data_IF_148133775615
#
_entry.id   IF_148133775615
#
_cell.length_a   1.000
_cell.length_b   1.000
_cell.length_c   1.000
_cell.angle_alpha   90.00
_cell.angle_beta   90.00
_cell.angle_gamma   90.00
#
_symmetry.space_group_name_H-M   'P 1'
#
loop_
_entity.id
_entity.type
_entity.pdbx_description
1 polymer ?
#
# COMPACT_ATOMS: atom_id res chain seq x y z
N UNK A 1 11.88 -25.03 5.11
CA UNK A 1 12.03 -24.19 3.43
C UNK A 1 10.64 -23.79 3.25
N UNK A 2 10.85 -22.55 2.62
CA UNK A 2 9.40 -22.23 1.89
C UNK A 2 9.09 -23.00 0.80
N UNK A 3 7.73 -23.04 1.21
CA UNK A 3 6.68 -24.30 0.69
C UNK A 3 6.08 -23.41 -0.80
N UNK A 4 5.29 -24.46 -1.93
CA UNK A 4 4.18 -22.84 -2.58
C UNK A 4 2.93 -22.81 -1.83
N UNK A 5 2.84 -23.48 -1.08
CA UNK A 5 1.94 -22.91 0.48
C UNK A 5 2.04 -21.46 0.34
N UNK A 6 3.52 -21.50 1.30
CA UNK A 6 3.42 -19.97 1.98
C UNK A 6 3.31 -18.86 0.49
N UNK A 7 4.09 -19.42 -0.14
CA UNK A 7 4.09 -18.22 -1.66
C UNK A 7 2.47 -18.15 -2.14
N UNK A 8 1.53 -19.20 -2.30
CA UNK A 8 0.19 -18.92 -2.50
C UNK A 8 -0.84 -18.08 -1.21
N UNK A 9 -0.34 -18.39 -0.09
CA UNK A 9 -0.97 -17.98 0.95
C UNK A 9 -0.33 -15.84 1.08
N UNK A 10 0.95 -15.34 0.68
CA UNK A 10 1.46 -14.28 0.57
C UNK A 10 0.85 -13.45 -0.85
N UNK A 11 0.90 -14.35 -1.98
CA UNK A 11 0.50 -14.04 -3.18
C UNK A 11 -1.57 -13.26 -3.03
N UNK A 12 -2.08 -14.47 -2.06
CA UNK A 12 -3.30 -13.75 -2.03
C UNK A 12 -3.59 -12.40 -1.01
N UNK A 13 -3.03 -12.26 -0.13
CA UNK A 13 -2.28 -11.13 0.64
C UNK A 13 -2.46 -9.83 -0.44
N UNK A 14 -1.34 -10.46 -1.20
CA UNK A 14 -0.73 -9.25 -1.93
C UNK A 14 -1.99 -9.00 -3.24
N UNK A 15 -2.29 -9.62 -3.34
CA UNK A 15 -3.10 -9.89 -4.61
C UNK A 15 -4.59 -8.71 -3.99
N UNK A 16 -4.74 -9.26 -2.51
CA UNK A 16 -5.82 -7.97 -2.10
C UNK A 16 -5.49 -6.54 -1.57
N UNK A 17 -4.38 -6.56 -1.14
CA UNK A 17 -3.41 -5.14 -1.30
C UNK A 17 -3.43 -4.39 -2.06
N UNK A 18 -3.07 -5.08 -3.35
CA UNK A 18 -3.38 -4.59 -4.76
C UNK A 18 -5.14 -3.95 -4.91
N UNK A 19 -5.92 -4.58 -4.66
CA UNK A 19 -7.32 -4.34 -5.00
C UNK A 19 -7.55 -3.32 -4.46
N UNK A 20 -7.08 -3.31 -2.62
CA UNK A 20 -7.61 -2.19 -1.83
C UNK A 20 -6.89 -0.66 -2.53
N UNK A 21 -5.65 -0.87 -2.86
CA UNK A 21 -4.80 0.22 -3.75
C UNK A 21 -5.63 1.19 -4.65
N UNK A 22 -5.85 -0.29 -5.75
CA UNK A 22 -6.56 0.29 -6.86
C UNK A 22 -7.99 1.32 -6.22
N UNK A 23 -8.50 1.30 -5.20
CA UNK A 23 -9.81 1.56 -5.26
C UNK A 23 -9.28 2.94 -4.41
N UNK A 24 -8.56 2.75 -3.76
CA UNK A 24 -7.72 4.08 -2.73
C UNK A 24 -7.31 4.61 -4.33
N UNK A 25 -6.56 4.68 -5.04
CA UNK A 25 -6.02 5.24 -6.32
C UNK A 25 -7.18 6.26 -7.11
N UNK A 26 -8.28 5.10 -7.36
CA UNK A 26 -9.25 5.72 -7.72
C UNK A 26 -9.82 6.93 -6.85
N UNK A 27 -10.79 6.59 -5.62
CA UNK A 27 -10.96 7.67 -4.59
C UNK A 27 -9.90 8.34 -4.81
N UNK A 28 -8.77 8.63 -4.32
CA UNK A 28 -7.71 9.79 -4.61
C UNK A 28 -7.57 10.63 -5.93
N UNK A 29 -8.00 10.24 -7.04
CA UNK A 29 -8.24 10.34 -8.24
C UNK A 29 -9.95 11.67 -8.33
N UNK A 30 -10.65 11.27 -7.83
CA UNK A 30 -11.79 11.50 -7.44
C UNK A 30 -11.70 12.85 -6.17
N UNK A 31 -11.22 12.54 -5.37
CA UNK A 31 -10.94 13.92 -4.12
C UNK A 31 -9.92 14.70 -4.89
N UNK A 32 -8.91 14.63 -5.93
CA UNK A 32 -8.38 15.43 -6.83
C UNK A 32 -9.47 16.48 -7.45
N UNK A 33 -9.89 15.44 -8.13
CA UNK A 33 -11.41 16.45 -8.96
C UNK A 33 -12.12 17.05 -8.49
N UNK A 34 -12.88 16.77 -7.27
CA UNK A 34 -13.90 17.58 -6.16
C UNK A 34 -13.00 18.64 -5.68
N UNK A 35 -11.71 18.73 -5.36
CA UNK A 35 -10.66 19.51 -4.53
C UNK A 35 -10.95 21.01 -6.12
N UNK A 36 -10.40 20.51 -7.38
CA UNK A 36 -10.26 21.92 -8.48
C UNK A 36 -11.57 22.08 -8.51
N UNK A 37 -13.03 21.49 -8.34
CA UNK A 37 -14.00 21.92 -9.05
C UNK A 37 -14.17 22.97 -7.20
N UNK A 38 -13.74 23.04 -6.40
CA UNK A 38 -14.26 23.19 -5.23
C UNK A 38 -15.82 22.75 -4.56
N UNK A 39 -16.12 21.67 -4.74
CA UNK A 39 -17.40 20.52 -3.62
C UNK A 39 -16.39 20.01 -2.60
N UNK A 40 -17.36 20.82 -1.88
CA UNK A 40 -16.91 20.51 -0.26
C UNK A 40 -17.63 19.53 -0.11
N UNK A 41 -18.71 19.41 -0.61
CA UNK A 41 -19.39 18.13 -0.48
C UNK A 41 -18.45 16.57 -0.97
N UNK A 42 -18.74 16.40 -1.80
CA UNK A 42 -17.88 15.44 -2.85
C UNK A 42 -16.85 15.24 -2.05
N UNK A 43 -15.63 16.46 -1.88
CA UNK A 43 -14.51 16.14 -0.78
C UNK A 43 -14.88 15.68 0.38
N UNK A 44 -15.32 16.18 1.56
CA UNK A 44 -15.80 15.22 2.67
C UNK A 44 -16.11 13.68 2.50
N UNK A 45 -17.05 13.43 1.19
CA UNK A 45 -17.63 12.26 0.83
C UNK A 45 -16.07 11.23 0.54
N UNK A 46 -15.55 11.88 -0.08
CA UNK A 46 -14.30 10.99 -0.78
C UNK A 46 -13.23 10.80 0.62
N UNK A 47 -13.23 11.65 1.10
CA UNK A 47 -12.35 11.57 2.16
C UNK A 47 -12.79 10.30 3.14
N UNK A 48 -13.89 10.36 3.45
CA UNK A 48 -14.72 9.19 3.91
C UNK A 48 -14.70 7.82 4.04
N UNK A 49 -14.68 7.68 2.69
CA UNK A 49 -14.72 6.56 1.73
C UNK A 49 -13.31 5.75 1.99
N UNK A 50 -12.07 6.76 1.91
CA UNK A 50 -10.80 6.59 1.87
C UNK A 50 -10.25 5.24 3.12
N UNK A 51 -11.39 5.59 4.63
CA UNK A 51 -10.82 5.06 5.31
C UNK A 51 -11.15 3.32 5.38
N UNK A 52 -11.74 2.86 4.82
CA UNK A 52 -12.70 1.20 4.33
C UNK A 52 -11.05 0.86 3.61
N UNK A 53 -10.47 1.30 2.64
CA UNK A 53 -9.33 0.43 1.72
C UNK A 53 -8.21 1.14 2.46
N UNK A 54 -8.23 1.57 3.35
CA UNK A 54 -6.72 2.00 4.36
C UNK A 54 -6.50 1.10 5.47
N UNK A 55 -8.01 1.08 6.27
CA UNK A 55 -7.87 -0.22 7.01
C UNK A 55 -7.78 -1.65 6.69
N UNK A 56 -8.61 -1.88 5.62
CA UNK A 56 -7.65 -3.70 4.71
C UNK A 56 -6.82 -3.45 4.60
N UNK A 57 -5.74 -2.32 3.94
CA UNK A 57 -4.45 -2.25 3.81
C UNK A 57 -3.58 -2.47 5.29
N UNK A 58 -4.21 -1.83 6.23
CA UNK A 58 -3.66 -2.01 7.09
C UNK A 58 -3.78 -3.72 7.73
N UNK A 59 -4.81 -4.19 7.64
CA UNK A 59 -5.13 -5.55 8.33
C UNK A 59 -4.09 -6.28 7.20
N UNK A 60 -4.17 -6.12 5.58
CA UNK A 60 -3.90 -6.93 5.20
C UNK A 60 -2.12 -7.20 5.40
N UNK A 61 -1.16 -5.83 5.75
CA UNK A 61 0.30 -5.76 5.95
C UNK A 61 0.06 -6.25 7.29
N UNK A 62 -0.38 -6.15 8.09
CA UNK A 62 -0.54 -7.16 9.74
C UNK A 62 -0.66 -8.77 9.50
N UNK A 63 -1.56 -8.84 8.18
CA UNK A 63 -1.37 -10.60 7.69
C UNK A 63 -0.32 -10.96 7.59
N UNK A 64 0.59 -10.39 6.47
CA UNK A 64 1.52 -10.75 5.80
C UNK A 64 3.16 -10.63 7.14
N UNK A 65 2.44 -9.66 8.06
CA UNK A 65 4.24 -9.55 9.04
C UNK A 65 3.92 -10.98 10.06
N UNK A 66 2.36 -11.22 9.61
CA UNK A 66 2.39 -12.24 11.11
C UNK A 66 2.40 -13.58 10.51
N UNK A 67 2.30 -13.32 9.03
CA UNK A 67 2.59 -14.89 8.15
C UNK A 67 4.50 -15.21 8.28
N UNK A 68 5.05 -14.21 8.08
CA UNK A 68 6.51 -14.05 8.17
C UNK A 68 6.82 -14.29 9.93
N UNK A 69 6.32 -13.84 10.37
CA UNK A 69 6.63 -14.16 11.97
C UNK A 69 6.25 -15.87 12.69
N UNK A 70 5.24 -16.29 11.97
CA UNK A 70 4.87 -17.50 12.10
C UNK A 70 5.90 -18.96 11.37
N UNK A 71 6.34 -18.79 10.18
CA UNK A 71 7.47 -19.33 9.96
C UNK A 71 9.02 -19.20 10.84
N UNK A 72 9.74 -20.45 10.74
CA UNK A 72 11.13 -20.41 11.31
C UNK A 72 11.62 -19.26 11.11
N UNK A 73 13.10 -18.75 11.27
CA UNK A 73 13.47 -17.78 11.11
C UNK A 73 14.13 -17.45 9.79
N UNK A 74 15.39 -18.74 9.67
CA UNK A 74 15.40 -18.11 8.03
C UNK A 74 14.46 -18.33 6.56
N UNK A 75 13.27 -18.88 7.04
CA UNK A 75 12.29 -18.76 6.01
C UNK A 75 11.39 -17.35 6.23
N UNK A 76 10.59 -17.17 7.37
CA UNK A 76 10.59 -16.03 7.59
C UNK A 76 10.75 -14.41 6.82
N UNK A 77 12.45 -14.63 7.57
CA UNK A 77 13.50 -13.83 7.14
C UNK A 77 13.36 -13.41 5.38
N UNK A 78 13.60 -15.07 4.54
CA UNK A 78 13.65 -14.90 3.11
C UNK A 78 12.30 -14.35 2.84
N UNK A 79 11.28 -14.88 2.81
CA UNK A 79 9.97 -14.46 3.02
C UNK A 79 10.01 -12.47 3.14
N UNK A 80 10.22 -12.29 4.44
CA UNK A 80 10.14 -10.44 4.25
C UNK A 80 10.85 -9.95 3.28
N UNK A 81 11.96 -10.76 3.23
CA UNK A 81 13.06 -10.18 1.61
C UNK A 81 12.14 -9.95 0.50
N UNK A 82 11.55 -10.85 0.33
CA UNK A 82 10.73 -11.15 -1.51
C UNK A 82 9.51 -10.41 -0.96
N UNK A 83 9.26 -9.95 0.16
CA UNK A 83 7.72 -9.04 0.00
C UNK A 83 8.51 -7.25 -0.01
N UNK A 84 9.49 -7.26 0.95
CA UNK A 84 9.95 -5.87 0.77
C UNK A 84 10.97 -5.39 0.29
N UNK A 85 12.02 -6.19 -0.23
CA UNK A 85 13.41 -5.32 -0.91
C UNK A 85 13.12 -4.99 -2.47
N UNK A 86 13.17 -4.08 -3.24
CA UNK A 86 12.83 -3.75 -4.70
C UNK A 86 13.29 -4.75 -5.88
N UNK A 87 14.72 -5.29 -4.87
CA UNK A 87 15.69 -6.75 -5.82
C UNK A 87 15.91 -7.92 -4.73
N UNK A 88 14.63 -8.44 -4.82
CA UNK A 88 14.84 -9.74 -3.82
C UNK A 88 15.81 -10.77 -4.06
N UNK A 89 15.92 -11.40 -3.02
CA UNK A 89 17.03 -12.90 -3.40
C UNK A 89 16.19 -13.62 -4.17
N UNK A 90 17.20 -14.37 -5.01
CA UNK A 90 16.01 -15.27 -6.39
C UNK A 90 15.64 -16.57 -5.19
N UNK A 91 14.47 -17.10 -5.44
CA UNK A 91 14.39 -17.88 -4.58
C UNK A 91 13.31 -18.52 -5.48
N UNK A 92 13.33 -20.11 -6.11
CA UNK A 92 12.75 -21.36 -6.72
C UNK A 92 11.62 -20.75 -6.14
N UNK A 93 10.30 -20.95 -6.99
CA UNK A 93 9.31 -20.83 -7.02
C UNK A 93 8.32 -19.53 -6.23
N UNK A 94 9.10 -18.08 -6.60
CA UNK A 94 8.50 -16.55 -5.17
C UNK A 94 8.34 -16.11 -6.97
N UNK A 95 8.79 -16.88 -8.00
CA UNK A 95 8.78 -15.31 -9.03
C UNK A 95 7.35 -14.54 -9.40
N UNK A 96 6.47 -15.21 -9.53
CA UNK A 96 4.91 -14.79 -9.54
C UNK A 96 5.11 -13.75 -8.13
N UNK A 97 5.14 -14.08 -7.11
CA UNK A 97 5.23 -13.49 -6.20
C UNK A 97 5.69 -12.04 -5.70
N UNK A 98 7.05 -12.19 -6.70
CA UNK A 98 8.26 -10.95 -6.94
C UNK A 98 7.39 -9.87 -7.73
N UNK A 99 6.83 -10.58 -9.33
CA UNK A 99 6.46 -9.74 -9.65
C UNK A 99 4.81 -9.07 -9.30
N UNK A 100 3.97 -9.69 -8.26
CA UNK A 100 3.04 -9.48 -7.80
C UNK A 100 3.12 -8.00 -6.73
N UNK A 101 4.58 -8.26 -6.29
CA UNK A 101 5.06 -7.48 -4.72
C UNK A 101 5.46 -6.20 -5.62
N UNK A 102 6.10 -6.61 -7.09
CA UNK A 102 6.73 -5.28 -7.65
C UNK A 102 5.17 -4.16 -7.94
N UNK A 103 4.42 -5.01 -8.78
CA UNK A 103 3.40 -4.26 -9.06
C UNK A 103 2.51 -3.62 -7.86
N UNK A 104 2.51 -4.20 -6.83
CA UNK A 104 2.02 -3.86 -5.32
C UNK A 104 2.54 -2.22 -5.31
N UNK A 105 3.73 -2.20 -4.92
CA UNK A 105 4.65 -1.23 -5.01
C UNK A 105 4.35 -0.19 -5.84
N UNK A 106 4.73 -0.18 -7.38
CA UNK A 106 4.55 0.72 -8.07
C UNK A 106 3.32 1.46 -8.00
N UNK A 107 1.93 0.22 -7.89
CA UNK A 107 0.80 1.31 -7.56
C UNK A 107 0.73 2.19 -6.24
N UNK A 108 1.44 1.92 -4.97
CA UNK A 108 1.29 2.56 -3.84
C UNK A 108 1.85 3.56 -4.16
N UNK A 109 3.13 3.73 -4.69
CA UNK A 109 4.19 4.81 -4.94
C UNK A 109 3.52 5.89 -5.86
N UNK A 110 2.22 5.57 -7.06
CA UNK A 110 1.61 6.50 -7.78
C UNK A 110 0.07 7.32 -6.53
N UNK A 111 -0.41 6.01 -5.72
CA UNK A 111 -1.34 6.75 -4.74
C UNK A 111 -0.53 7.76 -3.74
N UNK A 112 0.67 7.67 -3.29
CA UNK A 112 0.96 8.68 -2.54
C UNK A 112 1.92 9.52 -3.14
N UNK A 113 2.13 9.51 -4.72
CA UNK A 113 2.43 11.11 -4.88
C UNK A 113 1.03 11.89 -5.02
N UNK A 114 -0.30 11.11 -5.78
CA UNK A 114 -1.34 11.55 -5.84
C UNK A 114 -1.80 12.40 -4.30
N UNK A 115 -1.96 11.72 -3.26
CA UNK A 115 -2.41 12.48 -2.40
C UNK A 115 -1.59 13.40 -1.75
N UNK A 116 -0.03 13.39 -1.97
CA UNK A 116 0.90 14.06 -1.68
C UNK A 116 0.62 15.74 -2.51
N UNK A 117 0.38 15.63 -3.75
CA UNK A 117 -0.23 16.69 -4.65
C UNK A 117 -1.45 17.37 -3.74
N UNK A 118 -2.09 16.65 -3.81
CA UNK A 118 -3.56 16.92 -3.30
C UNK A 118 -3.43 17.19 -1.91
N UNK A 119 -3.05 16.93 -1.10
CA UNK A 119 -2.75 17.23 0.32
C UNK A 119 -2.23 18.84 0.40
N UNK A 120 -0.93 19.07 -0.48
CA UNK A 120 -0.33 19.97 -0.28
C UNK A 120 -0.91 21.37 -1.29
N UNK A 121 -1.80 21.04 -2.62
CA UNK A 121 -2.69 22.25 -2.83
C UNK A 121 -3.99 22.70 -2.00
N UNK A 122 -4.52 21.94 -0.92
CA UNK A 122 -5.66 22.04 0.03
C UNK A 122 -5.26 22.40 1.25
N UNK A 123 -4.05 22.06 1.72
CA UNK A 123 -3.33 22.66 2.87
C UNK A 123 -2.29 23.48 2.83
N UNK A 124 -1.89 23.69 1.86
CA UNK A 124 -0.45 24.61 1.62
C UNK A 124 0.48 24.02 2.81
N UNK A 125 0.82 24.97 3.50
CA UNK A 125 1.74 24.76 4.71
C UNK A 125 1.16 23.62 6.20
N UNK A 126 0.03 23.33 5.87
CA UNK A 126 -0.41 22.37 6.94
C UNK A 126 -0.36 21.38 6.69
N UNK A 127 0.40 20.89 5.26
CA UNK A 127 -0.02 19.35 4.80
C UNK A 127 0.70 18.61 5.57
N UNK A 128 0.27 17.17 5.53
CA UNK A 128 1.17 16.23 6.48
C UNK A 128 2.49 16.20 5.47
N UNK A 129 2.60 16.11 4.27
CA UNK A 129 4.06 16.42 3.55
C UNK A 129 4.82 17.81 3.57
N UNK A 130 4.50 18.72 4.37
CA UNK A 130 5.55 19.74 4.25
C UNK A 130 6.24 19.65 5.45
N UNK A 131 7.86 19.70 4.94
CA UNK A 131 8.80 19.05 5.83
C UNK A 131 9.22 19.63 6.76
N UNK A 132 8.66 21.14 7.51
CA UNK A 132 8.51 22.03 8.29
C UNK A 132 7.72 21.92 9.87
N UNK A 133 7.06 20.50 10.18
CA UNK A 133 7.34 20.39 11.23
C UNK A 133 8.21 19.14 11.64
N UNK A 134 8.55 19.77 12.99
CA UNK A 134 9.33 18.65 13.57
C UNK A 134 8.61 17.61 13.93
N UNK A 135 9.19 16.61 14.47
CA UNK A 135 8.67 15.83 15.27
C UNK A 135 8.69 16.03 16.37
N UNK A 136 7.19 15.42 17.04
CA UNK A 136 6.84 15.32 18.14
C UNK A 136 7.25 13.72 18.56
#
# INVERSE_FOLDING_TARGET
MLTPEHFSRAMATEKAMYRALTDLEELTGELAQAANRNDRVSLRMYLSLRQEPLEQLAQHKAALDRQCASLPEPDGRMLRELLNQPSPPACPGSEELVRQVARTRALWERVVRADRQISLKLTGSSSFYNKEKPAL
#
